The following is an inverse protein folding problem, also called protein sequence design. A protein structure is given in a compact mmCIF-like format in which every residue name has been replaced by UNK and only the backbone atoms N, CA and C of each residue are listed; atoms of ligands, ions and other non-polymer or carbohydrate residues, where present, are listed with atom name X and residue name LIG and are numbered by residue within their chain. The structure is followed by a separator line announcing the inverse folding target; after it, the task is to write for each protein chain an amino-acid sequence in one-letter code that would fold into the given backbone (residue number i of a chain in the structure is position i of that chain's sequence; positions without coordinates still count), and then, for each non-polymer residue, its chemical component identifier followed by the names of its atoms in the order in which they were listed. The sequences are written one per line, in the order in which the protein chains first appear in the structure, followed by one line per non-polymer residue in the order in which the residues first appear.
data_IF_434306645063
#
_entry.id   IF_434306645063
#
_cell.length_a   1.000
_cell.length_b   1.000
_cell.length_c   1.000
_cell.angle_alpha   90.00
_cell.angle_beta   90.00
_cell.angle_gamma   90.00
#
_symmetry.space_group_name_H-M   'P 1'
#
loop_
_entity.id
_entity.type
_entity.pdbx_description
1 polymer ?
#
# COMPACT_ATOMS: atom_id res chain seq x y z
N UNK A 1 -6.85 -26.32 37.82
CA UNK A 1 -7.87 -25.83 37.27
C UNK A 1 -7.66 -24.34 36.59
N UNK A 2 -7.11 -24.47 35.52
CA UNK A 2 -7.57 -22.54 35.23
C UNK A 2 -8.26 -23.13 33.79
N UNK A 3 -8.97 -22.77 33.21
CA UNK A 3 -9.77 -22.91 32.44
C UNK A 3 -9.23 -21.48 31.38
N UNK A 4 -8.39 -21.74 30.45
CA UNK A 4 -8.08 -20.89 29.38
C UNK A 4 -9.67 -20.59 28.52
N UNK A 5 -10.30 -19.27 28.53
CA UNK A 5 -11.26 -19.18 27.94
C UNK A 5 -10.46 -18.82 26.16
N UNK A 6 -10.75 -19.99 25.28
CA UNK A 6 -10.50 -18.74 24.12
C UNK A 6 -11.80 -18.16 23.69
N UNK A 7 -10.86 -16.93 22.96
CA UNK A 7 -11.89 -15.62 22.67
C UNK A 7 -12.29 -16.36 21.34
N UNK A 8 -13.75 -15.68 20.74
CA UNK A 8 -13.81 -16.57 19.53
C UNK A 8 -13.78 -15.54 18.59
N UNK A 9 -12.21 -16.52 17.38
CA UNK A 9 -12.31 -15.78 16.00
C UNK A 9 -13.37 -16.00 15.16
N UNK A 10 -13.63 -14.62 14.52
CA UNK A 10 -14.60 -14.67 13.63
C UNK A 10 -16.25 -13.55 13.72
N UNK A 11 -15.78 -12.72 13.69
CA UNK A 11 -16.93 -11.22 13.52
C UNK A 11 -16.49 -10.45 13.29
N UNK A 12 -15.29 -9.72 13.13
CA UNK A 12 -14.76 -8.74 12.44
C UNK A 12 -15.02 -8.07 10.56
N UNK A 13 -15.14 -9.01 9.78
CA UNK A 13 -15.35 -9.21 8.62
C UNK A 13 -16.98 -9.32 8.01
N UNK A 14 -17.88 -9.85 8.40
CA UNK A 14 -18.69 -9.97 7.93
C UNK A 14 -19.72 -8.76 7.86
N UNK A 15 -19.54 -8.20 9.05
CA UNK A 15 -20.37 -6.47 9.47
C UNK A 15 -19.56 -5.61 8.31
N UNK A 16 -18.58 -5.49 7.85
CA UNK A 16 -17.88 -4.54 7.04
C UNK A 16 -18.47 -4.41 5.65
N UNK A 17 -18.81 -6.21 5.25
CA UNK A 17 -19.17 -6.19 3.45
C UNK A 17 -20.85 -6.43 3.70
N UNK A 18 -21.54 -6.34 4.94
CA UNK A 18 -23.44 -6.44 5.03
C UNK A 18 -23.85 -4.87 4.94
N UNK A 19 -22.92 -3.99 5.67
CA UNK A 19 -23.67 -2.64 5.74
C UNK A 19 -23.20 -1.87 4.21
N UNK A 20 -22.44 -2.39 3.86
CA UNK A 20 -21.79 -1.53 2.48
C UNK A 20 -22.97 -1.74 1.08
N UNK A 21 -23.55 -2.92 1.09
CA UNK A 21 -24.19 -3.56 0.43
C UNK A 21 -25.64 -3.15 0.80
N UNK A 22 -26.47 -2.47 1.71
CA UNK A 22 -27.46 -2.19 1.95
C UNK A 22 -27.43 -0.52 1.57
N UNK A 23 -26.66 -0.18 1.46
CA UNK A 23 -26.43 1.63 1.60
C UNK A 23 -26.72 2.27 -0.13
N UNK A 24 -25.99 1.22 -1.00
CA UNK A 24 -25.98 1.60 -2.34
C UNK A 24 -26.86 1.62 -3.36
N UNK A 25 -27.90 0.85 -2.43
CA UNK A 25 -29.56 0.58 -3.90
C UNK A 25 -29.95 2.23 -3.60
N UNK A 26 -30.03 3.13 -3.09
CA UNK A 26 -30.83 4.09 -3.10
C UNK A 26 -30.08 5.74 -4.29
N UNK A 27 -28.78 5.86 -4.54
CA UNK A 27 -28.09 6.85 -5.65
C UNK A 27 -27.80 6.65 -6.82
N UNK A 28 -28.03 5.69 -7.62
CA UNK A 28 -27.34 5.40 -8.68
C UNK A 28 -27.82 6.28 -10.02
N UNK A 29 -28.19 7.73 -9.49
CA UNK A 29 -28.39 8.46 -10.41
C UNK A 29 -27.84 9.46 -11.19
N UNK A 30 -26.18 9.87 -11.29
CA UNK A 30 -25.52 10.78 -11.88
C UNK A 30 -24.58 10.00 -12.51
N UNK A 31 -24.18 9.37 -12.89
CA UNK A 31 -22.72 8.88 -13.43
C UNK A 31 -22.86 8.13 -14.91
N UNK A 32 -22.57 8.51 -15.76
CA UNK A 32 -22.28 7.64 -17.15
C UNK A 32 -22.35 6.70 -16.65
N UNK A 33 -23.29 5.92 -17.75
CA UNK A 33 -23.22 3.93 -18.19
C UNK A 33 -21.37 3.46 -17.75
N UNK A 34 -20.75 4.03 -18.35
CA UNK A 34 -19.67 3.37 -18.01
C UNK A 34 -18.17 3.45 -17.23
N UNK A 35 -19.01 4.42 -15.94
CA UNK A 35 -18.14 4.58 -14.63
C UNK A 35 -18.94 3.34 -13.49
N UNK A 36 -20.18 2.82 -13.88
CA UNK A 36 -20.55 2.14 -13.16
C UNK A 36 -19.94 0.47 -12.47
N UNK A 37 -19.22 0.94 -11.71
CA UNK A 37 -18.23 -0.64 -11.25
C UNK A 37 -18.59 -0.65 -9.72
N UNK A 38 -18.77 -1.69 -9.47
CA UNK A 38 -19.02 -1.65 -7.70
C UNK A 38 -17.69 -1.43 -6.98
N UNK A 39 -18.38 -1.15 -5.84
CA UNK A 39 -16.85 -0.40 -4.72
C UNK A 39 -16.14 -1.73 -4.34
N UNK A 40 -14.73 -1.37 -4.36
CA UNK A 40 -13.93 -2.51 -4.11
C UNK A 40 -12.89 -1.63 -2.73
N UNK A 41 -12.43 -2.17 -2.22
CA UNK A 41 -11.55 -1.48 -1.23
C UNK A 41 -9.74 -0.94 -1.81
N UNK A 42 -9.64 0.25 -1.43
CA UNK A 42 -8.40 0.84 -1.75
C UNK A 42 -7.35 0.88 -1.26
N UNK A 43 -6.33 0.07 -1.53
CA UNK A 43 -5.43 -0.57 -0.47
C UNK A 43 -3.69 0.59 -0.97
N UNK A 44 -3.03 1.54 0.21
CA UNK A 44 -1.84 1.64 0.03
C UNK A 44 -0.38 1.07 -0.63
N UNK A 45 -0.13 0.96 -1.24
CA UNK A 45 0.82 0.12 -1.46
C UNK A 45 1.96 0.22 -0.58
N UNK A 46 2.62 -0.64 -0.05
CA UNK A 46 4.34 -0.71 0.14
C UNK A 46 5.28 0.06 -0.42
N UNK A 47 5.85 1.22 0.49
CA UNK A 47 6.76 1.51 -0.52
C UNK A 47 8.19 1.97 0.35
N UNK A 48 8.96 1.51 0.32
CA UNK A 48 10.84 2.07 1.20
C UNK A 48 10.58 3.61 0.92
N UNK A 49 10.69 4.20 2.39
CA UNK A 49 11.02 5.53 2.26
C UNK A 49 9.64 6.41 1.79
N UNK A 50 8.23 5.88 1.77
CA UNK A 50 7.25 6.73 1.83
C UNK A 50 6.59 6.22 2.38
N UNK A 51 6.03 4.74 2.80
CA UNK A 51 5.16 4.55 3.58
C UNK A 51 5.51 4.28 5.14
N UNK A 52 5.82 5.47 5.19
CA UNK A 52 5.94 5.47 6.94
C UNK A 52 5.28 5.55 7.51
N UNK A 53 4.99 5.46 9.13
CA UNK A 53 3.68 5.23 9.92
C UNK A 53 3.00 6.81 9.66
N UNK A 54 3.52 7.76 9.73
CA UNK A 54 2.97 8.86 9.78
C UNK A 54 1.90 9.09 8.03
N UNK A 55 2.39 8.25 7.31
CA UNK A 55 2.09 8.55 5.70
C UNK A 55 0.96 7.48 5.95
N UNK A 56 1.42 6.36 6.27
CA UNK A 56 0.13 5.76 6.23
C UNK A 56 -1.25 5.81 7.16
N UNK A 57 -0.87 6.61 8.31
CA UNK A 57 -2.18 6.86 9.23
C UNK A 57 -3.03 8.42 7.87
N UNK A 58 -2.02 9.02 7.46
CA UNK A 58 -2.49 10.17 6.30
C UNK A 58 -3.21 9.40 5.52
N UNK A 59 -2.64 8.36 4.91
CA UNK A 59 -3.92 7.47 4.20
C UNK A 59 -5.06 7.16 4.16
N UNK A 60 -5.15 6.41 5.56
CA UNK A 60 -6.23 6.32 6.11
C UNK A 60 -7.57 7.40 6.36
N UNK A 61 -6.58 8.53 6.86
CA UNK A 61 -7.69 9.80 6.82
C UNK A 61 -7.99 10.15 5.69
N UNK A 62 -7.26 10.27 4.36
CA UNK A 62 -7.40 10.40 3.16
C UNK A 62 -8.60 9.08 2.41
N UNK A 63 -8.77 8.45 2.89
CA UNK A 63 -9.81 7.16 2.32
C UNK A 63 -8.88 6.20 2.16
N UNK A 64 -7.97 5.46 2.27
CA UNK A 64 -7.15 4.25 2.21
C UNK A 64 -8.10 3.51 2.94
N UNK A 65 -8.31 1.62 2.61
CA UNK A 65 -9.04 1.10 3.04
C UNK A 65 -8.18 0.35 3.89
N UNK A 66 -6.62 0.18 3.31
CA UNK A 66 -6.02 -0.85 3.85
C UNK A 66 -4.98 -0.31 3.38
N UNK A 67 -3.86 -0.37 4.74
CA UNK A 67 -2.63 0.57 4.44
C UNK A 67 -0.86 -1.07 4.94
N UNK A 68 -0.02 -0.71 4.48
CA UNK A 68 1.02 -1.90 4.51
C UNK A 68 2.01 -1.47 5.41
N UNK A 69 2.77 -1.84 6.04
CA UNK A 69 4.59 -1.01 6.35
C UNK A 69 5.40 -0.79 5.06
N UNK A 70 6.51 0.09 5.41
CA UNK A 70 7.88 -0.32 4.57
C UNK A 70 7.90 -1.58 4.78
N UNK A 71 8.37 -2.30 3.44
CA UNK A 71 8.82 -3.85 3.03
C UNK A 71 10.30 -3.95 4.42
N UNK A 72 10.36 -4.52 4.63
CA UNK A 72 11.46 -4.61 5.50
C UNK A 72 12.22 -6.39 5.85
N UNK A 73 13.37 -5.99 5.61
CA UNK A 73 14.06 -7.32 5.64
C UNK A 73 14.17 -8.67 6.92
N UNK A 74 13.65 -9.91 6.67
CA UNK A 74 13.26 -10.47 7.48
C UNK A 74 14.69 -10.61 8.72
N UNK A 75 15.66 -10.85 7.76
CA UNK A 75 16.97 -10.72 8.53
C UNK A 75 17.56 -9.88 9.25
N UNK A 76 16.33 -8.68 9.14
CA UNK A 76 16.87 -7.44 9.81
C UNK A 76 15.81 -7.50 11.68
N UNK A 77 15.07 -7.89 10.91
CA UNK A 77 13.98 -8.24 12.36
C UNK A 77 14.16 -9.25 13.08
N UNK A 78 14.48 -10.89 12.52
CA UNK A 78 14.88 -12.10 12.88
C UNK A 78 16.44 -11.71 14.32
N UNK A 79 17.04 -10.44 13.64
CA UNK A 79 18.57 -9.99 14.66
C UNK A 79 18.42 -9.01 15.34
N UNK A 80 17.06 -8.68 15.60
CA UNK A 80 16.40 -7.55 16.77
C UNK A 80 17.26 -6.35 15.85
N UNK A 81 17.59 -5.68 15.08
CA UNK A 81 17.91 -4.90 14.45
C UNK A 81 17.22 -3.73 14.29
N UNK A 82 17.70 -2.35 15.37
CA UNK A 82 16.89 -0.96 15.61
C UNK A 82 15.97 -0.66 14.66
N UNK A 83 17.04 -0.61 13.43
CA UNK A 83 16.37 0.09 12.24
C UNK A 83 15.55 -0.40 11.24
N UNK A 84 14.93 -1.74 11.52
CA UNK A 84 14.39 -2.73 10.49
C UNK A 84 13.13 -2.76 11.87
N UNK A 85 12.99 -2.61 12.86
CA UNK A 85 11.96 -2.77 13.33
C UNK A 85 11.01 -1.21 14.19
N UNK A 86 11.75 0.00 13.45
CA UNK A 86 11.58 1.15 13.68
C UNK A 86 10.41 1.14 12.03
N UNK A 87 10.45 0.35 11.31
CA UNK A 87 9.95 0.27 10.27
C UNK A 87 8.29 -0.51 10.01
N UNK A 88 8.55 -1.37 10.87
CA UNK A 88 6.94 -1.66 11.44
C UNK A 88 6.74 -1.62 13.04
N UNK A 89 6.42 -0.09 12.99
CA UNK A 89 6.27 0.22 14.27
C UNK A 89 4.22 0.81 13.72
N UNK A 90 3.68 0.68 14.68
CA UNK A 90 2.15 0.45 14.82
C UNK A 90 1.37 2.14 15.39
N UNK A 91 0.62 2.15 14.74
CA UNK A 91 -0.40 3.32 15.91
C UNK A 91 -2.08 2.46 15.71
N UNK A 92 -2.44 2.71 17.26
CA UNK A 92 -4.34 2.33 17.45
C UNK A 92 -5.20 2.66 16.30
N UNK A 93 -4.97 3.98 15.37
CA UNK A 93 -5.19 4.55 14.73
C UNK A 93 -5.45 3.67 13.28
N UNK A 94 -4.33 2.66 12.91
CA UNK A 94 -3.86 2.13 11.88
C UNK A 94 -4.47 0.53 12.26
N UNK A 95 -5.73 -0.06 12.05
CA UNK A 95 -6.45 -1.16 12.02
C UNK A 95 -7.08 -1.92 10.31
N UNK A 96 -6.31 -3.18 10.47
CA UNK A 96 -5.81 -3.55 10.66
C UNK A 96 -4.69 -3.38 10.38
N UNK A 97 -3.14 -3.97 11.43
CA UNK A 97 -1.85 -3.87 10.90
C UNK A 97 -1.37 -4.63 10.31
N UNK A 98 -0.53 -4.43 9.49
CA UNK A 98 -0.51 -5.36 8.21
C UNK A 98 1.25 -4.72 7.88
N UNK A 99 2.45 -6.01 8.68
CA UNK A 99 3.94 -5.55 8.25
C UNK A 99 4.21 -6.31 7.29
N UNK A 100 4.62 -5.96 5.81
CA UNK A 100 5.53 -6.65 4.98
C UNK A 100 6.75 -6.57 5.19
N UNK A 101 7.42 -7.83 5.09
CA UNK A 101 8.57 -8.84 5.09
C UNK A 101 8.50 -9.41 3.89
N UNK A 102 10.52 -9.34 3.60
CA UNK A 102 11.15 -10.17 2.71
C UNK A 102 12.37 -10.36 2.91
N UNK A 103 12.60 -11.67 2.55
CA UNK A 103 13.88 -12.07 2.50
C UNK A 103 14.00 -13.49 1.33
N UNK A 104 15.29 -14.06 1.52
CA UNK A 104 15.71 -15.01 0.52
C UNK A 104 15.93 -16.56 1.17
N UNK A 105 16.02 -16.41 2.75
CA UNK A 105 15.97 -17.25 3.57
C UNK A 105 14.58 -17.54 4.21
N UNK A 106 14.18 -19.23 4.12
CA UNK A 106 13.16 -19.46 4.89
C UNK A 106 13.15 -19.33 6.22
N UNK A 107 14.43 -19.70 7.08
CA UNK A 107 14.29 -19.84 8.95
C UNK A 107 14.09 -18.45 9.00
N UNK A 108 14.70 -17.25 8.36
CA UNK A 108 14.83 -16.00 9.07
C UNK A 108 13.40 -15.38 8.85
N UNK A 109 12.31 -15.60 7.62
CA UNK A 109 11.41 -15.57 7.37
C UNK A 109 10.43 -16.44 8.38
N UNK A 110 10.45 -17.12 8.94
CA UNK A 110 9.31 -18.04 9.79
C UNK A 110 9.55 -17.32 11.47
N UNK A 111 11.56 -16.97 11.87
CA UNK A 111 11.29 -16.33 12.75
C UNK A 111 10.70 -15.06 13.01
N UNK A 112 10.92 -14.58 11.53
CA UNK A 112 9.96 -12.77 12.01
C UNK A 112 8.86 -13.18 12.15
N UNK A 113 7.99 -14.20 11.26
CA UNK A 113 6.27 -14.18 11.36
C UNK A 113 6.29 -14.72 12.99
N UNK A 114 7.21 -15.31 13.62
CA UNK A 114 6.53 -15.69 15.15
C UNK A 114 6.79 -14.44 15.80
N UNK A 115 8.19 -13.26 15.40
CA UNK A 115 8.03 -12.39 16.18
C UNK A 115 6.95 -11.12 16.19
N UNK A 116 6.35 -10.72 15.16
CA UNK A 116 5.82 -10.56 14.71
C UNK A 116 3.96 -10.71 14.76
N UNK A 117 3.79 -11.84 14.65
CA UNK A 117 2.52 -12.08 14.86
C UNK A 117 1.37 -11.90 16.33
N UNK A 118 2.38 -11.39 17.13
CA UNK A 118 1.25 -11.23 18.64
C UNK A 118 1.44 -9.47 18.26
N UNK A 119 1.65 -8.94 17.32
CA UNK A 119 1.80 -7.37 17.28
C UNK A 119 1.10 -6.95 15.91
N UNK A 120 0.86 -8.03 14.78
CA UNK A 120 0.09 -8.14 13.99
C UNK A 120 -1.63 -8.23 13.22
N UNK A 121 -2.13 -7.80 12.91
CA UNK A 121 -3.31 -8.88 12.80
C UNK A 121 -3.20 -9.60 11.33
N UNK A 122 -2.61 -9.21 10.54
CA UNK A 122 -1.71 -10.12 9.20
C UNK A 122 -0.42 -9.62 8.68
N UNK A 123 0.04 -10.86 8.30
CA UNK A 123 1.47 -10.74 7.80
C UNK A 123 1.57 -10.44 6.31
N UNK A 124 2.55 -9.75 5.94
CA UNK A 124 2.73 -9.60 4.29
C UNK A 124 3.43 -9.98 3.87
N UNK A 125 4.13 -11.00 2.87
CA UNK A 125 4.74 -11.77 1.95
C UNK A 125 5.65 -11.07 0.82
N UNK A 126 7.02 -10.25 0.72
CA UNK A 126 6.82 -9.44 -0.74
C UNK A 126 7.87 -10.11 -1.19
N UNK A 127 7.08 -10.82 -2.82
CA UNK A 127 7.76 -11.30 -3.60
C UNK A 127 7.48 -10.04 -5.21
N UNK A 128 7.68 -9.34 -4.87
CA UNK A 128 7.33 -8.30 -5.96
C UNK A 128 8.53 -7.21 -5.91
N UNK A 129 9.52 -6.69 -4.81
CA UNK A 129 10.21 -5.62 -4.80
C UNK A 129 11.27 -6.29 -5.78
N UNK A 130 11.59 -4.91 -6.99
CA UNK A 130 13.02 -5.21 -7.82
C UNK A 130 13.93 -4.14 -7.58
N UNK A 131 14.50 -3.97 -6.03
CA UNK A 131 15.56 -3.28 -5.99
C UNK A 131 16.75 -4.18 -6.27
N UNK A 132 17.89 -3.79 -6.64
CA UNK A 132 19.19 -4.43 -7.01
C UNK A 132 19.80 -5.14 -5.70
N UNK A 133 19.45 -4.29 -4.50
CA UNK A 133 19.97 -4.52 -3.50
C UNK A 133 18.76 -5.96 -2.91
N UNK A 134 18.05 -6.19 -2.46
CA UNK A 134 16.50 -7.14 -2.22
C UNK A 134 17.35 -8.19 -3.27
N UNK A 135 17.08 -7.79 -4.72
CA UNK A 135 17.31 -9.13 -5.86
C UNK A 135 18.73 -9.90 -5.58
N UNK A 136 19.37 -9.05 -5.55
CA UNK A 136 21.16 -9.89 -4.81
C UNK A 136 21.09 -10.80 -3.94
N UNK A 137 20.30 -10.21 -2.82
CA UNK A 137 19.97 -11.38 -1.60
C UNK A 137 19.36 -12.16 -1.87
N UNK A 138 18.72 -12.94 -3.26
CA UNK A 138 17.66 -13.90 -3.65
C UNK A 138 16.33 -13.21 -2.99
N UNK A 139 16.27 -12.35 -2.94
CA UNK A 139 14.72 -11.88 -2.09
C UNK A 139 13.99 -11.42 -2.79
N UNK A 140 12.47 -10.92 -2.84
CA UNK A 140 11.48 -10.48 -3.63
C UNK A 140 11.68 -10.84 -5.18
N UNK A 141 11.18 -10.02 -5.85
CA UNK A 141 10.76 -10.53 -7.29
C UNK A 141 11.85 -11.28 -7.86
N UNK A 142 12.66 -11.60 -7.17
CA UNK A 142 13.87 -12.36 -7.83
C UNK A 142 13.73 -14.13 -7.76
N UNK A 143 12.66 -14.00 -6.06
CA UNK A 143 12.04 -15.44 -6.62
C UNK A 143 11.19 -16.22 -7.22
N UNK A 144 10.77 -15.12 -7.85
CA UNK A 144 9.75 -15.56 -8.68
C UNK A 144 10.52 -16.65 -10.10
N UNK A 145 11.68 -16.35 -10.15
CA UNK A 145 12.63 -17.43 -11.26
C UNK A 145 12.41 -19.30 -10.56
N UNK A 146 12.02 -19.24 -9.05
CA UNK A 146 12.11 -20.49 -8.24
C UNK A 146 11.07 -20.68 -7.63
N UNK A 147 9.59 -20.97 -7.99
CA UNK A 147 8.35 -21.44 -7.69
C UNK A 147 8.04 -21.78 -6.73
N UNK A 148 9.08 -23.27 -6.58
CA UNK A 148 8.96 -24.41 -5.57
C UNK A 148 9.34 -23.52 -3.82
N UNK A 149 10.57 -22.52 -4.31
CA UNK A 149 11.00 -21.83 -3.20
C UNK A 149 10.26 -20.98 -2.84
N UNK A 150 9.62 -20.60 -3.48
CA UNK A 150 8.49 -19.48 -3.28
C UNK A 150 7.23 -20.31 -2.06
N UNK A 151 6.83 -21.62 -2.91
CA UNK A 151 5.50 -22.06 -1.98
C UNK A 151 6.44 -22.74 -1.05
N UNK A 152 7.37 -23.08 -0.91
CA UNK A 152 7.85 -23.43 0.17
C UNK A 152 8.20 -22.69 1.32
N UNK A 153 8.70 -21.32 1.38
CA UNK A 153 8.69 -20.23 1.72
C UNK A 153 7.39 -19.86 2.55
N UNK A 154 6.57 -19.73 1.39
CA UNK A 154 4.97 -19.27 2.16
C UNK A 154 4.43 -20.38 3.02
N UNK A 155 4.55 -21.64 2.73
CA UNK A 155 4.08 -22.70 3.54
C UNK A 155 4.66 -22.85 4.71
N UNK A 156 5.84 -22.58 4.97
CA UNK A 156 6.61 -22.68 6.02
C UNK A 156 6.22 -21.13 6.81
N UNK A 157 6.12 -20.01 6.67
CA UNK A 157 5.44 -18.85 6.90
C UNK A 157 4.19 -18.78 7.64
N UNK A 158 3.25 -19.65 6.42
CA UNK A 158 1.76 -19.94 6.90
C UNK A 158 1.98 -21.21 8.59
N UNK A 159 2.72 -22.02 8.38
CA UNK A 159 2.59 -23.34 9.57
C UNK A 159 3.63 -22.66 10.87
N UNK A 160 4.22 -21.44 10.86
CA UNK A 160 4.22 -20.80 11.83
C UNK A 160 3.98 -19.44 12.43
N UNK A 161 2.73 -19.02 11.71
CA UNK A 161 1.97 -18.02 12.11
C UNK A 161 0.31 -18.53 12.56
N UNK A 162 -0.09 -17.85 13.42
CA UNK A 162 -1.29 -17.73 14.23
C UNK A 162 -2.19 -16.93 13.88
N UNK A 163 -2.06 -15.78 12.62
CA UNK A 163 -2.68 -15.18 12.13
C UNK A 163 -2.15 -15.29 10.39
N UNK A 164 -3.40 -14.70 9.37
CA UNK A 164 -3.31 -14.73 8.67
C UNK A 164 -2.15 -14.28 7.63
N UNK A 165 -1.36 -14.88 6.64
CA UNK A 165 -0.56 -14.88 5.98
C UNK A 165 -1.55 -14.03 4.50
N UNK A 166 -0.58 -13.10 4.01
CA UNK A 166 -0.96 -12.51 2.37
C UNK A 166 0.24 -12.15 1.78
N UNK A 167 0.10 -12.35 0.59
CA UNK A 167 1.53 -12.15 -0.21
C UNK A 167 1.57 -10.99 -1.62
N UNK A 168 2.07 -10.21 -1.75
CA UNK A 168 2.54 -9.69 -2.76
C UNK A 168 3.62 -10.24 -3.63
N UNK A 169 3.48 -9.71 -5.04
CA UNK A 169 4.04 -10.95 -6.21
C UNK A 169 4.30 -9.21 -7.12
N UNK A 170 4.82 -9.71 -8.09
CA UNK A 170 5.07 -9.58 -9.98
C UNK A 170 4.71 -10.91 -10.84
N UNK A 171 4.19 -10.37 -12.07
CA UNK A 171 4.03 -11.57 -12.52
C UNK A 171 5.25 -12.40 -13.08
N UNK A 172 6.41 -11.98 -12.79
CA UNK A 172 7.53 -13.10 -13.20
C UNK A 172 9.00 -12.10 -13.01
N UNK A 173 9.77 -12.34 -13.74
CA UNK A 173 11.35 -11.84 -13.57
C UNK A 173 11.43 -11.14 -14.68
N UNK A 174 10.67 -11.75 -15.83
CA UNK A 174 10.84 -11.31 -17.03
C UNK A 174 11.90 -12.05 -18.10
N UNK A 175 12.50 -13.32 -17.53
CA UNK A 175 13.34 -13.55 -18.24
C UNK A 175 12.72 -15.26 -17.84
N UNK A 176 12.08 -15.61 -19.12
CA UNK A 176 11.15 -16.85 -19.10
C UNK A 176 10.04 -16.37 -18.95
N UNK A 177 9.21 -17.49 -19.11
CA UNK A 177 7.62 -17.59 -19.02
C UNK A 177 7.18 -16.86 -17.55
N UNK A 178 6.36 -15.99 -17.46
CA UNK A 178 5.90 -15.54 -16.23
C UNK A 178 5.12 -16.67 -15.14
N UNK A 179 5.40 -16.74 -14.18
CA UNK A 179 5.64 -17.79 -13.06
C UNK A 179 4.30 -17.45 -12.27
N UNK A 180 3.45 -16.10 -12.18
CA UNK A 180 2.64 -15.75 -11.36
C UNK A 180 1.08 -16.51 -11.02
N UNK A 181 0.89 -17.05 -12.25
CA UNK A 181 -0.18 -17.88 -12.34
C UNK A 181 -0.31 -18.82 -11.71
N UNK A 182 0.83 -19.62 -11.88
CA UNK A 182 1.28 -21.14 -11.03
C UNK A 182 1.65 -20.49 -9.83
N UNK A 183 2.49 -20.06 -9.35
CA UNK A 183 2.59 -19.53 -7.74
C UNK A 183 1.38 -19.30 -7.07
N UNK A 184 0.10 -18.43 -7.78
CA UNK A 184 -0.73 -18.53 -7.02
C UNK A 184 -1.83 -19.17 -6.59
N UNK A 185 -2.00 -20.27 -7.73
CA UNK A 185 -2.98 -21.77 -7.68
C UNK A 185 -2.22 -22.05 -6.43
N UNK A 186 -0.61 -22.18 -6.35
CA UNK A 186 -0.13 -23.43 -5.74
C UNK A 186 0.07 -22.73 -3.78
N UNK A 187 0.12 -21.69 -3.52
CA UNK A 187 -0.03 -20.85 -2.50
C UNK A 187 -1.19 -20.85 -1.73
N UNK A 188 -2.51 -20.67 -2.71
CA UNK A 188 -3.57 -20.47 -2.30
C UNK A 188 -3.86 -22.14 -1.86
N UNK A 189 -3.37 -23.05 -1.98
CA UNK A 189 -3.64 -24.33 -1.58
C UNK A 189 -3.17 -24.52 -0.09
N UNK A 190 -1.95 -23.78 0.11
CA UNK A 190 -1.04 -24.05 1.35
C UNK A 190 -1.57 -23.27 1.93
N UNK A 191 -2.84 -22.29 1.68
CA UNK A 191 -3.49 -21.47 3.28
C UNK A 191 -3.37 -19.92 2.95
N UNK A 192 -3.15 -19.64 1.64
CA UNK A 192 -2.98 -17.90 1.49
C UNK A 192 -4.23 -17.44 1.29
N UNK A 193 -4.22 -16.37 2.37
CA UNK A 193 -5.85 -15.80 2.81
C UNK A 193 -6.10 -14.39 1.24
N UNK A 194 -5.17 -14.29 0.86
CA UNK A 194 -5.13 -13.06 0.04
C UNK A 194 -3.98 -12.32 -1.09
N UNK A 195 -3.82 -11.85 -2.44
CA UNK A 195 -2.69 -12.49 -2.78
C UNK A 195 -3.00 -10.80 -3.61
N UNK A 196 -1.73 -9.96 -3.55
CA UNK A 196 -1.62 -8.32 -4.80
C UNK A 196 -0.41 -8.72 -5.87
N UNK A 197 -1.13 -8.49 -7.27
CA UNK A 197 -0.74 -9.01 -8.01
C UNK A 197 -0.21 -7.38 -8.84
N UNK A 198 1.27 -7.35 -8.84
CA UNK A 198 1.27 -6.17 -10.09
C UNK A 198 1.70 -6.55 -11.62
N UNK A 199 0.90 -6.30 -12.28
CA UNK A 199 1.40 -6.34 -13.59
C UNK A 199 2.47 -6.58 -14.64
N UNK A 200 3.29 -5.96 -13.54
CA UNK A 200 4.63 -6.15 -14.26
C UNK A 200 5.40 -7.33 -13.78
N UNK A 201 6.82 -7.37 -14.67
CA UNK A 201 8.15 -7.96 -14.60
C UNK A 201 8.85 -7.43 -13.66
N UNK A 202 10.09 -8.28 -13.04
CA UNK A 202 10.91 -7.40 -12.11
C UNK A 202 11.76 -7.00 -12.99
N UNK A 203 12.57 -7.48 -14.54
CA UNK A 203 12.91 -6.83 -15.99
C UNK A 203 12.12 -5.23 -16.21
N UNK A 204 10.75 -5.32 -16.59
CA UNK A 204 10.21 -4.06 -16.47
C UNK A 204 10.25 -2.99 -15.57
N UNK A 205 10.50 -3.47 -14.43
CA UNK A 205 10.24 -2.19 -13.05
C UNK A 205 9.48 -1.46 -12.72
N UNK A 206 9.31 -0.49 -13.56
CA UNK A 206 8.62 0.74 -13.29
C UNK A 206 7.52 0.81 -15.61
N UNK A 207 8.54 0.07 -16.34
CA UNK A 207 8.70 0.54 -17.57
C UNK A 207 7.12 -0.27 -18.32
N UNK A 208 6.93 0.45 -19.45
CA UNK A 208 5.57 0.09 -20.17
C UNK A 208 4.31 -0.17 -19.18
N UNK A 209 3.39 -0.72 -19.40
CA UNK A 209 2.38 -0.94 -19.01
C UNK A 209 1.85 -2.12 -18.18
N UNK A 210 1.10 -2.23 -17.36
CA UNK A 210 0.44 -3.05 -16.31
C UNK A 210 -0.30 -3.93 -17.16
N UNK A 211 0.35 -5.15 -16.90
CA UNK A 211 -0.86 -6.13 -17.83
C UNK A 211 -2.08 -6.60 -17.01
N UNK A 212 -2.83 -5.95 -17.27
CA UNK A 212 -4.10 -6.32 -16.69
C UNK A 212 -4.47 -7.74 -17.13
N UNK A 213 -4.55 -8.37 -18.24
CA UNK A 213 -5.17 -9.58 -18.66
C UNK A 213 -4.39 -10.35 -17.66
N UNK A 214 -3.19 -10.22 -17.31
CA UNK A 214 -2.47 -11.49 -16.79
C UNK A 214 -3.33 -11.27 -15.62
N UNK A 215 -3.63 -10.13 -14.84
CA UNK A 215 -3.98 -10.07 -13.65
C UNK A 215 -5.26 -10.92 -13.79
N UNK A 216 -6.09 -10.57 -14.25
CA UNK A 216 -7.49 -11.59 -14.74
C UNK A 216 -7.05 -12.84 -14.98
N UNK A 217 -6.31 -13.30 -15.51
CA UNK A 217 -6.35 -15.31 -15.69
C UNK A 217 -5.65 -15.27 -14.22
N UNK A 218 -5.18 -14.56 -13.67
CA UNK A 218 -5.39 -15.21 -12.22
C UNK A 218 -6.04 -15.02 -10.91
N UNK A 219 -7.05 -14.23 -10.95
CA UNK A 219 -8.09 -14.05 -10.41
C UNK A 219 -9.41 -15.28 -11.23
N UNK A 220 -9.57 -15.26 -12.47
CA UNK A 220 -10.05 -16.52 -12.62
C UNK A 220 -9.45 -17.76 -12.53
N UNK A 221 -8.54 -17.91 -12.15
CA UNK A 221 -7.88 -19.15 -11.56
C UNK A 221 -7.79 -20.00 -9.92
N UNK A 222 -8.00 -18.75 -9.11
CA UNK A 222 -8.15 -19.30 -8.00
C UNK A 222 -9.42 -18.55 -6.82
N UNK A 223 -10.18 -19.03 -5.83
CA UNK A 223 -11.10 -18.34 -5.03
C UNK A 223 -10.25 -17.87 -4.05
N UNK A 224 -9.46 -17.10 -4.30
CA UNK A 224 -8.96 -16.65 -2.82
C UNK A 224 -9.15 -14.53 -3.15
N UNK A 225 -9.19 -13.92 -2.63
CA UNK A 225 -9.29 -12.49 -3.25
C UNK A 225 -8.04 -11.78 -3.78
N UNK A 226 -7.94 -11.52 -5.27
CA UNK A 226 -6.85 -10.92 -5.65
C UNK A 226 -6.88 -9.46 -5.87
N UNK A 227 -6.10 -8.70 -5.24
CA UNK A 227 -5.70 -7.23 -5.17
C UNK A 227 -4.94 -6.81 -6.93
N UNK A 228 -4.98 -5.76 -7.54
CA UNK A 228 -5.00 -5.57 -8.81
C UNK A 228 -3.91 -4.38 -8.34
N UNK A 229 -2.87 -4.38 -9.12
CA UNK A 229 -1.56 -3.39 -8.49
C UNK A 229 -1.09 -3.05 -9.92
N UNK A 230 -1.16 -1.68 -10.36
CA UNK A 230 -0.29 -0.95 -11.90
C UNK A 230 -1.11 0.06 -12.19
N UNK A 231 -0.71 0.81 -12.51
CA UNK A 231 -1.09 2.10 -13.27
C UNK A 231 -2.52 2.82 -13.37
N UNK A 232 -2.85 2.64 -11.37
CA UNK A 232 -4.13 3.18 -11.18
C UNK A 232 -3.77 4.30 -10.50
N UNK A 233 -4.35 5.68 -10.91
CA UNK A 233 -3.87 7.00 -11.00
C UNK A 233 -4.79 7.92 -10.88
N UNK A 234 -6.14 7.39 -10.89
CA UNK A 234 -7.66 8.50 -11.13
C UNK A 234 -8.17 6.96 -11.19
N UNK A 235 -9.80 7.95 -10.87
CA UNK A 235 -11.04 7.24 -11.12
C UNK A 235 -11.40 6.54 -12.47
N UNK A 236 -10.81 7.03 -13.15
CA UNK A 236 -10.57 6.50 -14.86
C UNK A 236 -10.09 5.13 -15.06
N UNK A 237 -8.65 5.44 -14.79
CA UNK A 237 -8.08 3.95 -14.74
C UNK A 237 -8.15 3.28 -13.35
N UNK A 238 -8.73 3.19 -12.49
CA UNK A 238 -9.36 2.82 -10.99
C UNK A 238 -10.74 1.46 -12.07
N UNK A 239 -11.19 2.31 -12.97
CA UNK A 239 -12.93 1.74 -12.80
C UNK A 239 -12.21 0.55 -14.37
N UNK A 240 -11.34 1.05 -15.07
CA UNK A 240 -11.14 0.63 -16.29
C UNK A 240 -10.09 -0.53 -15.50
N UNK A 241 -9.31 -0.75 -15.08
CA UNK A 241 -8.68 -1.50 -13.82
C UNK A 241 -9.53 -2.53 -13.27
N UNK A 242 -10.69 -2.63 -12.85
CA UNK A 242 -11.95 -3.27 -12.00
C UNK A 242 -12.13 -3.86 -13.47
N UNK A 243 -12.74 -3.30 -14.35
CA UNK A 243 -13.53 -3.86 -15.48
C UNK A 243 -12.41 -4.96 -16.44
N UNK A 244 -11.55 -4.41 -16.28
CA UNK A 244 -10.43 -5.37 -17.08
C UNK A 244 -10.06 -6.34 -16.65
N UNK A 245 -10.10 -6.89 -14.99
CA UNK A 245 -9.26 -7.52 -14.04
C UNK A 245 -10.36 -8.36 -13.46
N UNK A 246 -11.37 -8.00 -12.99
CA UNK A 246 -12.47 -8.51 -12.16
C UNK A 246 -11.93 -8.74 -10.30
N UNK A 247 -10.81 -7.94 -10.45
CA UNK A 247 -10.25 -8.05 -8.73
C UNK A 247 -10.86 -7.27 -7.54
N UNK A 248 -10.81 -8.02 -6.51
CA UNK A 248 -11.48 -7.79 -5.22
C UNK A 248 -10.80 -6.82 -4.45
N UNK A 249 -10.28 -5.94 -5.30
CA UNK A 249 -9.63 -4.64 -4.74
C UNK A 249 -8.39 -4.12 -5.67
N UNK A 250 -8.21 -3.09 -4.95
CA UNK A 250 -6.78 -2.24 -5.83
C UNK A 250 -5.76 -1.87 -4.50
N UNK A 251 -4.71 -1.77 -5.18
CA UNK A 251 -3.60 -1.42 -4.39
C UNK A 251 -3.13 -0.21 -5.19
N UNK A 252 -2.77 1.19 -5.01
CA UNK A 252 -2.23 2.05 -5.14
C UNK A 252 -1.01 2.13 -4.82
N UNK A 253 -0.22 2.78 -5.65
CA UNK A 253 1.49 3.15 -4.95
C UNK A 253 1.65 4.42 -5.71
N UNK A 254 2.16 4.32 -6.85
CA UNK A 254 2.68 5.68 -7.47
C UNK A 254 2.17 7.25 -7.40
N UNK A 255 0.49 6.16 -7.79
CA UNK A 255 -0.40 7.62 -7.48
C UNK A 255 -0.93 8.42 -6.62
N UNK A 256 -0.37 7.74 -5.65
CA UNK A 256 -0.51 8.51 -4.04
C UNK A 256 0.67 8.64 -3.45
N UNK A 257 1.75 9.06 -4.28
CA UNK A 257 3.00 9.70 -3.76
C UNK A 257 3.00 11.21 -4.06
N UNK A 258 2.93 11.83 -2.56
CA UNK A 258 2.70 12.68 -2.33
C UNK A 258 1.26 13.72 -2.83
N UNK A 259 0.65 12.62 -2.72
CA UNK A 259 -0.82 12.43 -3.13
C UNK A 259 -1.59 12.00 -2.59
N UNK A 260 -1.52 11.58 -0.96
CA UNK A 260 -2.57 10.50 -0.38
C UNK A 260 -4.62 10.87 -0.17
N UNK A 261 -4.22 11.99 -0.78
CA UNK A 261 -6.23 12.05 -1.45
C UNK A 261 -6.58 11.79 -2.85
N UNK A 262 -5.40 10.64 -3.13
CA UNK A 262 -6.19 9.95 -4.99
C UNK A 262 -7.44 8.93 -4.37
N UNK A 263 -7.42 8.61 -2.49
CA UNK A 263 -8.54 7.22 -2.61
C UNK A 263 -9.34 7.78 -2.26
N UNK A 264 -9.96 9.22 -1.71
CA UNK A 264 -10.91 10.10 -1.50
C UNK A 264 -11.45 9.93 -3.14
N UNK A 265 -10.76 10.82 -3.99
CA UNK A 265 -10.66 11.59 -5.08
C UNK A 265 -11.55 9.88 -6.05
N UNK A 266 -10.85 8.83 -6.11
CA UNK A 266 -11.36 7.96 -6.68
C UNK A 266 -12.67 7.23 -6.40
N UNK A 267 -12.91 7.20 -4.50
CA UNK A 267 -14.46 6.65 -4.06
C UNK A 267 -15.36 8.09 -4.39
N UNK A 268 -15.04 9.10 -4.62
CA UNK A 268 -16.03 10.37 -5.03
C UNK A 268 -16.38 10.49 -6.46
N UNK A 269 -15.82 10.03 -7.59
CA UNK A 269 -15.44 10.22 -8.41
C UNK A 269 -16.13 9.27 -9.57
N UNK A 270 -16.08 7.83 -8.25
CA UNK A 270 -16.92 6.93 -8.59
C UNK A 270 -18.09 6.42 -8.48
N UNK A 271 -18.57 7.48 -7.60
CA UNK A 271 -19.50 7.54 -6.40
C UNK A 271 -19.85 6.74 -5.65
N UNK A 272 -18.49 5.91 -4.69
CA UNK A 272 -18.56 5.53 -3.69
C UNK A 272 -18.80 5.76 -2.19
N UNK A 273 -18.22 7.16 -2.85
CA UNK A 273 -18.43 8.21 -1.25
C UNK A 273 -18.97 9.36 -1.18
N UNK A 274 -20.27 9.56 -0.93
CA UNK A 274 -20.61 11.59 -0.97
C UNK A 274 -20.39 12.00 0.13
N UNK A 275 -19.48 11.95 0.81
CA UNK A 275 -19.04 12.96 2.21
C UNK A 275 -18.03 13.81 1.45
N UNK A 276 -18.17 15.06 1.94
CA UNK A 276 -16.90 16.33 2.35
C UNK A 276 -15.77 15.53 2.17
N UNK A 277 -14.60 16.37 1.88
CA UNK A 277 -13.30 15.46 1.66
C UNK A 277 -13.22 16.41 3.14
N UNK A 278 -11.88 16.24 3.83
CA UNK A 278 -11.65 16.87 5.26
C UNK A 278 -10.99 18.36 5.10
N UNK A 279 -10.36 18.44 3.81
CA UNK A 279 -9.83 19.63 3.47
C UNK A 279 -11.21 20.90 3.22
N UNK A 280 -12.21 20.05 3.11
CA UNK A 280 -13.19 21.22 2.90
C UNK A 280 -13.22 21.05 2.02
N UNK A 281 -12.88 21.80 0.73
CA UNK A 281 -12.72 22.11 -0.45
C UNK A 281 -12.33 21.32 -1.86
N UNK A 282 -13.18 20.92 -2.57
CA UNK A 282 -12.48 20.20 -3.99
C UNK A 282 -11.80 21.29 -4.68
N UNK A 283 -10.60 21.25 -4.21
CA UNK A 283 -9.47 22.17 -4.67
C UNK A 283 -8.20 21.34 -4.32
N UNK A 284 -7.27 20.89 -5.52
CA UNK A 284 -6.20 20.27 -5.42
C UNK A 284 -4.74 21.17 -4.85
N UNK A 285 -5.25 21.83 -4.55
CA UNK A 285 -3.81 23.01 -3.99
C UNK A 285 -3.96 23.30 -2.23
N UNK A 286 -5.43 23.11 -1.94
CA UNK A 286 -6.05 23.08 -0.89
C UNK A 286 -5.65 21.69 0.01
N UNK A 287 -6.13 20.83 -1.12
CA UNK A 287 -6.06 19.02 -0.25
C UNK A 287 -4.50 18.79 -0.39
N UNK A 288 -3.65 19.64 -0.91
CA UNK A 288 -2.45 19.08 -1.09
C UNK A 288 -1.79 19.77 0.27
N UNK A 289 -2.07 21.06 0.56
CA UNK A 289 -1.35 21.94 1.59
C UNK A 289 -2.03 21.50 3.00
N UNK A 290 -3.46 20.94 3.38
CA UNK A 290 -3.92 20.34 4.37
C UNK A 290 -3.21 18.83 4.44
N UNK A 291 -2.34 18.11 3.31
CA UNK A 291 -2.12 17.27 3.30
C UNK A 291 -0.78 16.91 4.11
N UNK A 292 -0.24 18.09 3.35
CA UNK A 292 0.83 18.37 4.26
C UNK A 292 1.21 18.94 5.49
N UNK A 293 0.50 19.56 5.99
CA UNK A 293 0.34 19.91 7.29
C UNK A 293 -0.32 19.31 8.02
N UNK A 294 -0.76 17.95 8.25
CA UNK A 294 -1.20 16.86 8.41
C UNK A 294 -0.48 16.15 8.67
N UNK A 295 0.56 15.73 7.81
CA UNK A 295 1.45 15.31 7.80
C UNK A 295 2.78 15.47 8.38
N UNK A 296 3.12 16.26 8.63
CA UNK A 296 3.73 17.07 9.54
C UNK A 296 3.43 16.74 11.24
N UNK A 297 2.13 16.97 11.06
CA UNK A 297 1.45 17.19 12.34
C UNK A 297 1.69 15.79 13.20
N UNK A 298 0.85 14.43 12.28
CA UNK A 298 1.28 12.93 12.70
C UNK A 298 2.45 12.40 12.90
N UNK A 299 3.58 13.26 12.29
CA UNK A 299 4.56 13.03 12.32
C UNK A 299 5.22 13.57 13.88
N UNK A 300 5.02 14.59 14.25
CA UNK A 300 5.35 15.49 15.42
C UNK A 300 4.07 14.15 16.88
N UNK A 301 3.34 13.53 16.58
CA UNK A 301 2.66 12.68 17.09
C UNK A 301 3.40 11.60 17.13
N UNK A 302 3.63 10.76 16.36
CA UNK A 302 4.54 9.21 16.53
C UNK A 302 5.66 9.15 16.13
N UNK A 303 6.74 10.30 16.22
CA UNK A 303 8.09 9.86 16.61
C UNK A 303 8.89 10.92 17.01
N UNK A 304 9.16 10.55 18.03
CA UNK A 304 10.34 10.83 19.57
C UNK A 304 10.62 12.32 19.01
N UNK A 305 11.75 12.55 17.88
CA UNK A 305 12.14 13.56 16.97
C UNK A 305 11.28 14.60 16.04
N UNK A 306 9.59 14.39 16.24
CA UNK A 306 8.82 14.77 15.58
C UNK A 306 9.02 15.24 14.06
N UNK A 307 9.39 14.61 13.80
CA UNK A 307 9.92 13.68 12.18
C UNK A 307 10.08 13.12 11.85
N UNK A 308 9.31 12.29 10.62
CA UNK A 308 10.65 10.71 9.88
C UNK A 308 11.77 11.38 9.18
N UNK A 309 12.34 10.63 9.71
CA UNK A 309 13.52 10.50 8.58
C UNK A 309 13.71 10.90 7.12
N UNK A 310 12.89 10.37 6.42
CA UNK A 310 12.21 10.82 4.89
C UNK A 310 11.60 11.88 4.85
N UNK A 311 11.36 12.82 5.90
CA UNK A 311 10.14 14.43 5.36
C UNK A 311 10.88 14.72 4.29
N UNK A 312 12.54 14.75 3.89
CA UNK A 312 12.84 15.20 2.54
C UNK A 312 12.25 14.92 1.69
N UNK A 313 12.05 13.68 1.11
CA UNK A 313 11.75 12.58 0.43
C UNK A 313 9.85 13.27 0.29
N UNK A 314 9.55 13.30 1.24
CA UNK A 314 8.26 13.52 1.26
C UNK A 314 7.82 14.70 0.69
N UNK A 315 8.36 16.10 0.99
CA UNK A 315 8.88 17.51 1.03
C UNK A 315 8.71 17.54 -0.46
N UNK A 316 9.93 17.22 -1.32
CA UNK A 316 10.05 16.75 -2.69
C UNK A 316 8.83 16.00 -3.46
N UNK A 317 8.29 15.02 -2.75
CA UNK A 317 6.41 14.65 -3.27
C UNK A 317 5.63 15.24 -3.26
N UNK A 318 5.35 16.23 -2.26
CA UNK A 318 4.28 16.64 -2.08
C UNK A 318 4.49 18.36 -3.10
N UNK A 319 5.67 18.52 -2.94
CA UNK A 319 6.00 19.66 -4.06
C UNK A 319 5.50 19.36 -6.01
N UNK A 320 6.27 18.30 -6.21
CA UNK A 320 6.20 17.33 -7.51
C UNK A 320 5.12 17.80 -8.31
N UNK A 321 5.25 18.26 -9.39
CA UNK A 321 4.40 18.97 -10.50
C UNK A 321 3.44 20.26 -10.26
N UNK A 322 4.27 20.67 -9.37
CA UNK A 322 3.61 22.13 -9.09
C UNK A 322 4.54 23.33 -9.73
N UNK A 323 3.53 24.59 -9.75
CA UNK A 323 4.48 25.93 -10.36
C UNK A 323 5.72 26.24 -9.50
N UNK A 324 6.62 26.27 -10.44
CA UNK A 324 8.15 26.34 -9.42
C UNK A 324 8.58 25.34 -8.89
N UNK A 325 8.25 24.09 -8.60
CA UNK A 325 8.56 22.66 -7.67
C UNK A 325 10.09 22.20 -8.40
N UNK A 326 10.95 23.09 -9.22
CA UNK A 326 12.14 22.46 -9.67
C UNK A 326 13.23 23.94 -8.80
N UNK A 327 12.75 24.83 -8.96
CA UNK A 327 13.10 25.77 -7.97
C UNK A 327 13.14 25.86 -6.13
N UNK A 328 12.05 25.04 -6.16
CA UNK A 328 11.59 24.40 -4.49
C UNK A 328 12.09 23.62 -4.48
N UNK A 329 13.04 22.47 -5.33
CA UNK A 329 13.86 21.06 -5.03
C UNK A 329 14.76 21.44 -4.71
N UNK A 330 15.48 22.12 -5.62
CA UNK A 330 16.92 23.06 -5.55
C UNK A 330 17.17 23.45 -3.86
N UNK A 331 16.31 24.28 -3.72
CA UNK A 331 16.21 24.94 -1.70
C UNK A 331 15.63 23.57 -1.29
N UNK A 332 15.00 23.00 -1.01
CA UNK A 332 14.74 21.68 -0.48
C UNK A 332 16.33 20.74 -0.48
N UNK A 333 17.10 20.90 -1.13
CA UNK A 333 18.41 19.94 -1.06
C UNK A 333 18.74 21.00 -0.15
N UNK A 334 19.02 22.39 -0.33
CA UNK A 334 20.30 22.94 0.84
C UNK A 334 20.45 22.64 2.17
N UNK A 335 18.51 22.51 2.46
CA UNK A 335 18.28 22.89 3.71
C UNK A 335 18.44 21.25 4.77
N UNK A 336 19.33 21.62 5.88
CA UNK A 336 19.40 20.36 6.47
C UNK A 336 18.72 20.50 7.52
N UNK A 337 18.20 21.63 8.23
CA UNK A 337 17.10 21.69 9.76
C UNK A 337 15.83 20.97 9.03
N UNK A 338 15.11 20.09 9.70
CA UNK A 338 13.72 19.27 9.24
C UNK A 338 12.88 20.28 9.43
N UNK A 339 12.54 21.16 10.52
CA UNK A 339 11.78 21.92 10.77
C UNK A 339 11.83 22.98 9.98
N UNK A 340 12.73 23.46 9.83
CA UNK A 340 12.93 24.43 8.44
C UNK A 340 12.40 24.11 6.85
N UNK A 341 12.61 22.72 6.37
CA UNK A 341 12.39 22.39 5.81
C UNK A 341 10.68 22.17 5.18
N UNK A 342 9.85 21.85 6.86
CA UNK A 342 8.98 21.78 7.04
C UNK A 342 7.89 23.05 6.90
N UNK A 343 8.41 23.96 7.47
CA UNK A 343 7.90 25.20 7.29
C UNK A 343 7.97 25.90 5.81
N UNK A 344 9.78 25.60 4.73
CA UNK A 344 9.20 26.17 4.13
C UNK A 344 8.45 25.37 2.83
N UNK A 345 8.04 24.21 2.99
CA UNK A 345 7.50 23.78 2.26
C UNK A 345 5.88 24.43 2.78
N UNK A 346 5.16 24.24 3.55
CA UNK A 346 4.06 24.61 4.52
C UNK A 346 3.80 26.37 3.92
N UNK A 347 4.63 27.01 3.94
CA UNK A 347 4.71 28.23 2.89
C UNK A 347 4.03 28.04 1.46
N UNK A 348 5.39 27.54 1.03
CA UNK A 348 4.66 27.91 -0.46
C UNK A 348 3.48 26.96 -1.48
N UNK A 349 3.23 26.07 -0.40
CA UNK A 349 1.82 25.52 -0.60
C UNK A 349 0.72 26.10 -0.16
N UNK A 350 0.69 26.76 0.75
CA UNK A 350 0.05 28.01 1.47
C UNK A 350 -0.46 28.75 0.19
N UNK A 351 0.64 29.38 0.00
CA UNK A 351 0.83 30.45 -1.38
C UNK A 351 -0.11 30.13 -3.05
N UNK A 352 0.28 29.04 -3.07
CA UNK A 352 -0.34 28.56 -4.15
C UNK A 352 -1.90 28.47 -3.91
N UNK A 353 -2.49 27.64 -2.46
CA UNK A 353 -3.97 27.95 -2.28
C UNK A 353 -4.56 29.24 -2.45
N UNK A 354 -3.27 30.41 -2.06
CA UNK A 354 -4.18 31.84 -2.61
C UNK A 354 -4.08 32.13 -4.00
N UNK A 355 -3.03 31.89 -4.52
CA UNK A 355 -3.31 32.39 -6.55
C UNK A 355 -4.51 31.88 -7.30
N UNK A 356 -4.76 30.63 -6.76
CA UNK A 356 -6.01 30.19 -7.96
C UNK A 356 -5.71 29.48 -8.69
N UNK A 357 -4.29 28.83 -8.45
CA UNK A 357 -3.45 28.07 -9.75
C UNK A 357 -3.94 26.75 -9.47
N UNK A 358 -4.35 26.08 -10.36
CA UNK A 358 -5.10 24.69 -10.55
C UNK A 358 -3.49 24.02 -10.08
N UNK A 359 -3.17 22.74 -9.22
CA UNK A 359 -2.53 22.40 -9.21
C UNK A 359 -2.15 21.06 -9.90
#
# INVERSE_FOLDING_TARGET
MFALLRRPRLLCLEVSVGVIISIVGLMMNRLPPHFMVEPVPLFLAPMAGVTDLAYRLLALETGADLTFTEFTAASGLSRHAKHSWLKVESDPRESPFIPQIFGGDIDEMVQTVKLLQDRADIIDLNFGCPAPKVCRNDAGAALLRNPDKVVEMVRACIEAADIPITVKMRLGTGSGPNTALEICQRIEAEGVERICVHGRTLRQRYSGESDWSQIRDIVEAVDIPVIANGDVVDAKSAAACIEATGAAGLMIGRGAIGRPTIFHEIKRDLGWLNQKPRWGEDNPAVARYWCWERYLQLSSEVYEEGYCKNLKRHAVSFTKGLPGASNMRVELHSLQNQQQLGMRVSRYLKELTSTGVAA
#
